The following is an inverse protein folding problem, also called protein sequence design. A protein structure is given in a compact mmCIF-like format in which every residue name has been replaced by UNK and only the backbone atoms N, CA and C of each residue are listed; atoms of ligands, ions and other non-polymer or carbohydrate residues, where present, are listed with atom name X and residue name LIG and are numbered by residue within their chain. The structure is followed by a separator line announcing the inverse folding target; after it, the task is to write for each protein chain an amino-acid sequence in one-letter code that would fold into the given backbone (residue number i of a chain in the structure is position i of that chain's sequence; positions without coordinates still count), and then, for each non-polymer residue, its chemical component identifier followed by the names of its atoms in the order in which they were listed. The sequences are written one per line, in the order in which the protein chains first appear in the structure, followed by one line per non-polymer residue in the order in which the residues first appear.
data_IF_796586002139
#
_entry.id   IF_796586002139
#
_cell.length_a   1.000
_cell.length_b   1.000
_cell.length_c   1.000
_cell.angle_alpha   90.00
_cell.angle_beta   90.00
_cell.angle_gamma   90.00
#
_symmetry.space_group_name_H-M   'P 1'
#
loop_
_entity.id
_entity.type
_entity.pdbx_description
1 polymer ?
#
# COMPACT_ATOMS: atom_id res chain seq x y z
N UNK A 1 6.41 -4.82 -10.45
CA UNK A 1 6.36 -5.25 -12.02
C UNK A 1 7.58 -5.97 -12.15
N UNK A 2 7.79 -7.33 -12.94
CA UNK A 2 8.96 -7.76 -13.44
C UNK A 2 9.45 -7.32 -14.22
N UNK A 3 10.80 -7.06 -14.49
CA UNK A 3 12.05 -6.25 -15.23
C UNK A 3 12.86 -7.67 -15.21
N UNK A 4 12.04 -8.39 -16.79
CA UNK A 4 12.72 -9.68 -17.06
C UNK A 4 13.99 -9.33 -18.28
N UNK A 5 14.49 -8.65 -18.25
CA UNK A 5 15.61 -7.99 -19.53
C UNK A 5 17.39 -8.32 -18.63
N UNK A 6 17.28 -8.86 -17.81
CA UNK A 6 18.73 -9.19 -17.48
C UNK A 6 18.78 -11.20 -17.02
N UNK A 7 19.68 -11.46 -17.26
CA UNK A 7 19.81 -12.91 -17.18
C UNK A 7 20.20 -13.11 -15.43
N UNK A 8 20.90 -12.03 -14.46
CA UNK A 8 21.24 -12.06 -13.47
C UNK A 8 20.56 -11.25 -12.68
N UNK A 9 19.17 -10.68 -13.41
CA UNK A 9 18.36 -9.92 -12.22
C UNK A 9 17.83 -10.69 -10.93
N UNK A 10 18.00 -12.39 -10.85
CA UNK A 10 17.65 -12.98 -9.64
C UNK A 10 18.97 -13.60 -8.71
N UNK A 11 20.18 -12.77 -9.16
CA UNK A 11 21.10 -13.19 -8.24
C UNK A 11 21.42 -12.74 -6.95
N UNK A 12 21.68 -12.69 -5.60
CA UNK A 12 21.52 -12.35 -4.53
C UNK A 12 22.67 -11.71 -4.53
N UNK A 13 22.74 -10.13 -4.23
CA UNK A 13 24.13 -9.12 -4.57
C UNK A 13 25.33 -9.63 -3.38
N UNK A 14 26.35 -9.62 -3.66
CA UNK A 14 27.35 -10.10 -2.60
C UNK A 14 27.48 -8.89 -1.30
N UNK A 15 27.20 -7.80 -1.69
CA UNK A 15 26.77 -7.28 -0.69
C UNK A 15 25.45 -6.75 0.09
N UNK A 16 24.85 -6.88 1.45
CA UNK A 16 23.96 -7.14 2.14
C UNK A 16 23.56 -5.26 2.16
N UNK A 17 22.13 -5.21 2.25
CA UNK A 17 21.66 -3.83 2.55
C UNK A 17 21.90 -3.16 4.12
N UNK A 18 22.63 -1.93 4.31
CA UNK A 18 22.25 -1.35 5.43
C UNK A 18 21.15 -1.54 5.97
N UNK A 19 20.73 -1.15 7.01
CA UNK A 19 19.29 -0.69 7.79
C UNK A 19 18.79 0.06 7.49
N UNK A 20 19.15 1.65 6.72
CA UNK A 20 18.35 2.59 6.06
C UNK A 20 17.98 1.77 4.47
N UNK A 21 18.60 1.35 3.85
CA UNK A 21 18.84 0.53 2.62
C UNK A 21 17.40 -0.34 2.80
N UNK A 22 17.23 -1.12 3.74
CA UNK A 22 16.17 -2.01 3.99
C UNK A 22 15.23 -1.37 4.38
N UNK A 23 14.97 -0.32 5.32
CA UNK A 23 14.27 0.51 5.18
C UNK A 23 13.09 1.13 3.91
N UNK A 24 14.28 1.76 3.08
CA UNK A 24 13.59 2.20 1.86
C UNK A 24 13.22 0.92 1.21
N UNK A 25 13.78 -0.15 1.20
CA UNK A 25 13.32 -1.41 0.56
C UNK A 25 11.56 -1.92 1.03
N UNK A 26 11.63 -2.10 2.14
CA UNK A 26 10.46 -2.00 2.70
C UNK A 26 9.50 -0.98 2.27
N UNK A 27 9.43 0.15 2.17
CA UNK A 27 8.76 1.39 1.50
C UNK A 27 8.15 1.33 0.01
N UNK A 28 9.43 0.67 -0.80
CA UNK A 28 8.82 0.28 -2.01
C UNK A 28 8.08 -0.88 -2.47
N UNK A 29 8.30 -1.72 -1.51
CA UNK A 29 7.65 -3.20 -1.70
C UNK A 29 6.22 -2.58 -0.87
N UNK A 30 6.06 -1.62 -0.04
CA UNK A 30 4.37 -0.72 0.08
C UNK A 30 3.89 -0.52 -0.80
N UNK A 31 4.62 0.61 -1.93
CA UNK A 31 4.17 1.10 -2.80
C UNK A 31 3.77 -0.21 -3.67
N UNK A 32 4.56 -1.04 -4.22
CA UNK A 32 4.33 -1.86 -4.85
C UNK A 32 2.92 -2.86 -4.76
N UNK A 33 2.70 -2.78 -3.60
CA UNK A 33 1.30 -3.82 -3.58
C UNK A 33 0.30 -3.11 -3.50
N UNK A 34 0.42 -1.44 -3.50
CA UNK A 34 -0.57 -0.53 -3.61
C UNK A 34 -0.70 0.06 -5.28
N UNK A 35 0.58 -0.64 -6.28
CA UNK A 35 0.02 -0.32 -7.09
C UNK A 35 0.03 -1.70 -7.99
N UNK A 36 -0.24 -3.10 -7.45
CA UNK A 36 -0.54 -3.83 -7.78
C UNK A 36 -1.78 -4.03 -7.68
N UNK A 37 -2.45 -3.87 -6.85
CA UNK A 37 -4.03 -3.51 -6.15
C UNK A 37 -4.61 -2.59 -7.32
N UNK A 38 -4.01 -1.44 -7.88
CA UNK A 38 -4.67 -0.61 -8.71
C UNK A 38 -4.58 -1.16 -10.19
N UNK A 39 -3.75 -2.04 -10.37
CA UNK A 39 -3.68 -2.45 -11.62
C UNK A 39 -4.39 -3.89 -11.92
N UNK A 40 -4.75 -4.34 -10.87
CA UNK A 40 -5.75 -5.70 -10.76
C UNK A 40 -7.28 -5.06 -11.03
N UNK A 41 -7.18 -4.13 -9.86
CA UNK A 41 -8.80 -3.42 -9.81
C UNK A 41 -9.32 -2.93 -10.93
N UNK A 42 -8.44 -2.20 -12.07
CA UNK A 42 -8.50 -1.43 -13.30
C UNK A 42 -8.82 -2.83 -14.22
N UNK A 43 -8.15 -3.60 -14.18
CA UNK A 43 -8.36 -4.68 -14.97
C UNK A 43 -9.82 -5.64 -15.13
N UNK A 44 -9.73 -5.85 -13.88
CA UNK A 44 -10.96 -6.34 -13.75
C UNK A 44 -12.49 -5.71 -14.13
N UNK A 45 -11.93 -4.04 -13.88
CA UNK A 45 -13.09 -3.41 -14.14
C UNK A 45 -12.86 -2.99 -15.80
N UNK A 46 -12.35 -3.55 -16.18
CA UNK A 46 -11.97 -3.35 -17.74
C UNK A 46 -12.04 -4.91 -18.75
N UNK A 47 -13.06 -5.69 -18.24
CA UNK A 47 -13.17 -7.18 -18.99
C UNK A 47 -14.51 -7.64 -18.45
N UNK A 48 -14.83 -8.60 -19.89
CA UNK A 48 -15.96 -9.48 -19.13
C UNK A 48 -16.09 -10.82 -18.81
N UNK A 49 -15.10 -11.13 -18.97
CA UNK A 49 -14.63 -12.62 -18.33
C UNK A 49 -14.99 -12.93 -16.99
N UNK A 50 -16.34 -13.41 -16.43
CA UNK A 50 -16.39 -13.71 -15.01
C UNK A 50 -15.36 -14.25 -13.99
N UNK A 51 -14.66 -15.54 -14.65
CA UNK A 51 -14.11 -15.92 -13.62
C UNK A 51 -12.61 -14.92 -13.66
N UNK A 52 -11.83 -14.25 -14.65
CA UNK A 52 -10.75 -13.34 -14.64
C UNK A 52 -11.41 -11.89 -13.65
N UNK A 53 -12.36 -11.63 -13.68
CA UNK A 53 -13.13 -10.52 -12.89
C UNK A 53 -12.93 -10.90 -11.29
N UNK A 54 -13.51 -12.51 -11.05
CA UNK A 54 -13.74 -12.90 -9.96
C UNK A 54 -12.01 -12.95 -8.82
N UNK A 55 -10.83 -13.47 -9.87
CA UNK A 55 -9.65 -13.78 -9.20
C UNK A 55 -8.48 -12.56 -9.18
N UNK A 56 -8.74 -11.77 -10.30
CA UNK A 56 -8.32 -10.28 -9.71
C UNK A 56 -8.53 -9.25 -9.04
N UNK A 57 -10.26 -9.34 -8.52
CA UNK A 57 -10.19 -8.59 -7.35
C UNK A 57 -9.88 -9.89 -5.92
N UNK A 58 -10.16 -10.58 -6.08
CA UNK A 58 -9.28 -11.45 -5.19
C UNK A 58 -8.10 -10.96 -4.32
N UNK A 59 -7.33 -11.23 -5.54
CA UNK A 59 -5.59 -10.95 -5.76
C UNK A 59 -5.26 -9.57 -4.93
N UNK A 60 -6.09 -8.40 -5.93
CA UNK A 60 -6.64 -7.44 -4.91
C UNK A 60 -6.08 -6.93 -3.49
N UNK A 61 -7.44 -7.66 -3.16
CA UNK A 61 -8.01 -7.99 -1.82
C UNK A 61 -6.69 -8.39 -1.32
N UNK A 62 -5.98 -9.84 -1.03
CA UNK A 62 -4.88 -10.26 -0.90
C UNK A 62 -3.38 -8.77 -0.38
N UNK A 63 -3.30 -8.39 -1.83
CA UNK A 63 -2.51 -7.56 -1.64
C UNK A 63 -2.35 -6.40 -0.65
N UNK A 64 -3.51 -6.11 -0.32
CA UNK A 64 -4.02 -5.36 0.94
C UNK A 64 -3.49 -6.03 2.15
N UNK A 65 -3.63 -7.43 2.08
CA UNK A 65 -3.35 -7.94 3.30
C UNK A 65 -1.66 -7.50 3.52
N UNK A 66 -1.07 -7.46 2.23
CA UNK A 66 0.69 -7.69 2.18
C UNK A 66 1.10 -6.15 2.91
N UNK A 67 0.33 -5.06 2.35
CA UNK A 67 0.24 -3.81 2.34
C UNK A 67 0.55 -3.48 4.43
N UNK A 68 -0.55 -4.66 4.83
CA UNK A 68 -0.94 -4.48 6.24
C UNK A 68 0.45 -5.51 6.72
N UNK A 69 1.23 -6.54 6.24
CA UNK A 69 2.24 -6.80 6.98
C UNK A 69 3.51 -6.41 6.56
N UNK A 70 3.89 -5.59 5.54
CA UNK A 70 5.14 -4.90 5.40
C UNK A 70 4.88 -3.47 6.25
N UNK A 71 3.57 -2.18 6.31
CA UNK A 71 3.11 -1.53 7.39
C UNK A 71 3.68 -1.64 8.72
N UNK A 72 3.53 -3.45 9.21
CA UNK A 72 3.80 -3.79 10.57
C UNK A 72 5.38 -3.73 10.79
N UNK A 73 5.82 -4.59 9.66
CA UNK A 73 7.38 -4.55 9.52
C UNK A 73 8.32 -3.17 9.73
N UNK A 74 7.63 -1.96 9.00
CA UNK A 74 8.20 -0.94 8.96
C UNK A 74 8.05 -0.30 10.25
N UNK A 75 7.38 -0.22 10.65
CA UNK A 75 6.97 0.16 12.14
C UNK A 75 7.97 -0.09 13.47
N UNK A 76 8.50 -1.83 12.95
CA UNK A 76 9.39 -2.38 14.10
C UNK A 76 10.97 -1.95 13.57
N UNK A 77 10.87 -2.11 12.09
CA UNK A 77 12.41 -1.36 11.83
C UNK A 77 12.74 0.63 11.95
N UNK A 78 11.48 0.93 11.47
CA UNK A 78 11.93 2.86 11.92
C UNK A 78 10.50 3.42 12.77
N UNK A 79 10.70 3.16 14.09
CA UNK A 79 10.05 3.31 14.92
C UNK A 79 9.79 4.37 15.19
N UNK A 80 11.06 5.78 14.62
CA UNK A 80 10.67 6.85 15.10
C UNK A 80 9.66 7.88 14.32
N UNK A 81 9.28 6.90 12.78
CA UNK A 81 8.16 7.36 12.00
C UNK A 81 6.60 7.61 12.60
N UNK A 82 6.68 6.72 14.13
CA UNK A 82 5.09 6.84 14.48
C UNK A 82 4.49 7.52 14.56
N UNK A 83 5.24 9.12 15.33
CA UNK A 83 5.51 10.40 15.51
C UNK A 83 5.24 10.88 14.80
N UNK A 84 4.92 11.10 13.46
CA UNK A 84 4.97 11.21 12.13
C UNK A 84 3.55 10.84 11.79
N UNK A 85 3.24 9.52 11.92
CA UNK A 85 2.22 8.89 11.34
C UNK A 85 1.08 9.42 12.20
N UNK A 86 1.36 9.47 13.53
CA UNK A 86 0.39 9.71 14.64
C UNK A 86 -0.37 11.38 14.35
N UNK A 87 0.89 12.22 14.34
CA UNK A 87 0.19 13.69 13.40
C UNK A 87 -0.57 13.58 12.19
N UNK A 88 -0.51 12.72 10.93
CA UNK A 88 -1.55 12.97 9.90
C UNK A 88 -2.70 12.38 9.91
N UNK A 89 -2.54 11.57 11.26
CA UNK A 89 -3.77 10.62 12.00
C UNK A 89 -4.70 11.86 12.25
N UNK A 90 -4.16 12.35 13.52
CA UNK A 90 -4.54 13.62 13.71
C UNK A 90 -5.29 14.53 13.27
N UNK A 91 -4.37 15.01 11.58
CA UNK A 91 -4.94 16.09 10.84
C UNK A 91 -6.46 15.35 9.85
N UNK A 92 -6.29 14.34 9.74
CA UNK A 92 -7.53 13.74 8.83
C UNK A 92 -8.35 13.93 9.97
N UNK A 93 -8.41 13.53 11.33
CA UNK A 93 -9.34 13.38 12.06
C UNK A 93 -10.18 14.46 12.00
N UNK A 94 -9.38 15.84 12.44
CA UNK A 94 -9.95 17.19 12.33
C UNK A 94 -10.77 17.49 11.20
N UNK A 95 -10.17 17.01 9.94
CA UNK A 95 -10.62 17.32 8.39
C UNK A 95 -13.03 16.85 9.11
N UNK A 96 -12.40 15.26 9.36
CA UNK A 96 -13.38 14.37 9.35
C UNK A 96 -14.68 15.24 10.03
N UNK A 97 -14.13 15.52 11.32
CA UNK A 97 -15.28 16.53 12.16
C UNK A 97 -15.76 17.36 11.81
N UNK A 98 -14.73 18.70 11.19
CA UNK A 98 -15.33 19.68 10.70
C UNK A 98 -15.98 19.19 9.50
N UNK A 99 -16.06 17.70 8.66
CA UNK A 99 -17.44 18.07 7.62
C UNK A 99 -18.51 17.53 8.73
N UNK A 100 -18.13 16.69 9.18
CA UNK A 100 -19.12 16.31 10.30
C UNK A 100 -20.24 17.11 10.68
N UNK A 101 -19.70 18.44 11.56
CA UNK A 101 -20.24 19.42 12.09
C UNK A 101 -20.49 20.46 11.12
N UNK A 102 -20.20 20.68 9.46
CA UNK A 102 -20.83 21.09 8.64
C UNK A 102 -21.99 21.01 8.03
N UNK A 103 -22.55 19.69 7.94
CA UNK A 103 -23.69 18.99 7.60
C UNK A 103 -24.85 20.20 7.98
N UNK A 104 -25.72 20.45 6.78
CA UNK A 104 -27.04 21.73 7.43
C UNK A 104 -28.07 20.63 8.21
N UNK A 105 -28.13 21.56 9.30
CA UNK A 105 -29.15 21.22 10.37
C UNK A 105 -31.00 21.23 8.87
N UNK A 106 -31.05 19.71 8.87
CA UNK A 106 -32.21 19.61 7.97
C UNK A 106 -33.23 20.46 8.81
N UNK A 107 -33.30 21.14 7.79
CA UNK A 107 -34.86 22.32 8.24
C UNK A 107 -35.90 21.52 8.19
N UNK A 108 -36.62 21.19 9.58
CA UNK A 108 -37.76 20.51 9.68
C UNK A 108 -38.97 21.30 9.17
#
# INVERSE_FOLDING_TARGET
MPQFSSPFSGNANNQKLTSEELIRAIRFSIAAEFEATQIYMQLADSIENKLAEKVLREIADEELVHVGEFLRLLRELAPNEEKFYAVGAKEVEAEIQQIKTKKPKEKK
#
